data_IF_762402893617
#
_entry.id   IF_762402893617
#
_cell.length_a   1.000
_cell.length_b   1.000
_cell.length_c   1.000
_cell.angle_alpha   90.00
_cell.angle_beta   90.00
_cell.angle_gamma   90.00
#
_symmetry.space_group_name_H-M   'P 1'
#
loop_
_entity.id
_entity.type
_entity.pdbx_description
1 polymer ?
#
# COMPACT_ATOMS: atom_id res chain seq x y z
N UNK A 1 -2.53 -10.53 -9.47
CA UNK A 1 -1.45 -10.25 -10.07
C UNK A 1 -1.03 -9.43 -11.07
N UNK A 2 0.04 -8.75 -10.67
CA UNK A 2 0.73 -8.38 -11.73
C UNK A 2 0.73 -8.65 -12.95
N UNK A 3 0.95 -8.39 -14.16
CA UNK A 3 1.49 -9.11 -15.51
C UNK A 3 2.84 -8.34 -15.90
N UNK A 4 3.49 -9.95 -16.27
CA UNK A 4 5.38 -9.38 -16.38
C UNK A 4 5.08 -9.57 -18.12
N UNK A 5 6.10 -9.22 -18.79
CA UNK A 5 6.56 -10.00 -20.43
C UNK A 5 5.99 -8.21 -21.06
N UNK A 6 6.12 -8.72 -22.94
CA UNK A 6 5.89 -7.66 -23.84
C UNK A 6 5.49 -8.45 -24.89
N UNK A 7 4.03 -8.21 -25.30
CA UNK A 7 3.84 -9.16 -26.73
C UNK A 7 3.15 -10.00 -25.98
N UNK A 8 2.98 -11.59 -26.76
CA UNK A 8 2.55 -12.55 -26.55
C UNK A 8 3.13 -13.34 -25.93
N UNK A 9 3.93 -13.06 -24.77
CA UNK A 9 4.36 -13.44 -23.78
C UNK A 9 4.26 -12.53 -22.79
N UNK A 10 2.86 -12.62 -22.43
CA UNK A 10 2.12 -12.00 -21.43
C UNK A 10 2.01 -13.38 -20.00
N UNK A 11 2.70 -12.76 -18.79
CA UNK A 11 2.75 -14.12 -17.95
C UNK A 11 1.80 -13.47 -16.20
N UNK A 12 0.91 -13.86 -16.68
CA UNK A 12 0.17 -13.78 -14.70
C UNK A 12 0.21 -14.54 -14.10
N UNK A 13 0.86 -14.76 -12.87
CA UNK A 13 1.41 -15.26 -11.97
C UNK A 13 -0.04 -15.01 -10.64
N UNK A 14 -1.02 -14.57 -10.99
CA UNK A 14 -2.01 -14.61 -9.90
C UNK A 14 -2.48 -15.69 -9.48
N UNK A 15 -2.10 -15.80 -7.97
CA UNK A 15 -2.45 -16.72 -6.83
C UNK A 15 -3.82 -16.71 -6.70
N UNK A 16 -4.80 -17.47 -7.03
CA UNK A 16 -6.40 -17.72 -6.89
C UNK A 16 -6.56 -17.85 -5.23
N UNK A 17 -5.59 -18.30 -4.91
CA UNK A 17 -5.74 -18.32 -2.77
C UNK A 17 -5.53 -17.20 -2.32
N UNK A 18 -4.92 -15.90 -3.20
CA UNK A 18 -4.83 -14.90 -2.67
C UNK A 18 -5.82 -14.38 -2.85
N UNK A 19 -6.88 -13.40 -1.58
CA UNK A 19 -7.99 -12.97 -1.73
C UNK A 19 -8.00 -11.32 -1.44
N UNK A 20 -6.98 -11.30 -0.35
CA UNK A 20 -6.37 -9.81 -0.01
C UNK A 20 -5.19 -9.61 -0.17
N UNK A 21 -4.43 -8.55 -0.35
CA UNK A 21 -3.11 -7.67 -0.35
C UNK A 21 -3.27 -6.34 0.56
N UNK A 22 -1.86 -6.27 1.39
CA UNK A 22 -1.57 -5.48 1.95
C UNK A 22 -0.03 -5.15 1.25
N UNK A 23 0.34 -3.78 0.34
CA UNK A 23 1.22 -3.73 -0.57
C UNK A 23 1.74 -2.14 0.77
N UNK A 24 3.48 -2.77 1.16
CA UNK A 24 3.45 -1.61 2.06
C UNK A 24 4.64 -1.27 1.35
N UNK A 25 5.30 0.20 1.35
CA UNK A 25 6.10 1.03 0.40
C UNK A 25 6.86 0.08 -0.82
N UNK A 26 5.70 -0.33 -1.16
CA UNK A 26 5.92 -1.40 -2.91
C UNK A 26 6.64 -0.52 -3.98
N UNK A 27 8.08 -1.15 -4.08
CA UNK A 27 8.74 -0.62 -5.23
C UNK A 27 8.09 -0.44 -6.81
N UNK A 28 7.79 0.71 -7.33
CA UNK A 28 7.78 0.99 -8.48
C UNK A 28 8.36 0.86 -9.57
N UNK A 29 8.67 -0.04 -10.92
CA UNK A 29 9.18 -0.29 -11.67
C UNK A 29 8.50 -0.76 -12.67
N UNK A 30 8.71 0.76 -13.59
CA UNK A 30 7.30 0.62 -14.80
C UNK A 30 8.34 0.09 -16.32
N UNK A 31 9.82 0.21 -15.99
CA UNK A 31 10.80 -0.16 -17.22
C UNK A 31 10.35 0.19 -18.88
N UNK A 32 9.72 1.48 -18.51
CA UNK A 32 8.64 1.83 -19.86
C UNK A 32 7.95 1.57 -20.09
N UNK A 33 7.16 0.44 -19.14
CA UNK A 33 5.16 -0.44 -19.42
C UNK A 33 4.57 0.98 -19.22
N UNK A 34 3.35 0.98 -19.73
CA UNK A 34 2.21 1.62 -19.37
C UNK A 34 1.56 0.92 -18.26
N UNK A 35 1.57 1.89 -16.90
CA UNK A 35 0.98 1.26 -15.50
C UNK A 35 -0.65 0.39 -15.42
N UNK A 36 -1.17 1.18 -16.41
CA UNK A 36 -2.56 0.29 -16.43
C UNK A 36 -2.46 -1.37 -17.24
N UNK A 37 -0.79 -1.51 -18.53
CA UNK A 37 -1.25 -2.78 -18.30
C UNK A 37 -0.42 -4.01 -17.03
N UNK A 38 0.37 -2.85 -16.18
CA UNK A 38 1.18 -3.59 -15.15
C UNK A 38 -0.20 -3.91 -14.21
N UNK A 39 -0.92 -2.78 -13.97
CA UNK A 39 -1.32 -2.61 -12.51
C UNK A 39 -3.27 -3.15 -12.79
N UNK A 40 -3.61 -2.97 -13.94
CA UNK A 40 -5.04 -2.88 -14.59
C UNK A 40 -5.37 -4.07 -14.10
N UNK A 41 -4.52 -5.43 -13.91
CA UNK A 41 -4.74 -7.08 -13.57
C UNK A 41 -5.29 -7.74 -12.63
N UNK A 42 -4.76 -7.00 -11.11
CA UNK A 42 -5.43 -7.14 -10.04
C UNK A 42 -6.51 -6.99 -9.73
N UNK A 43 -7.48 -7.69 -9.42
CA UNK A 43 -8.38 -8.55 -9.17
C UNK A 43 -8.80 -8.28 -7.83
N UNK A 44 -8.45 -8.41 -6.81
CA UNK A 44 -8.40 -8.48 -6.08
C UNK A 44 -8.41 -7.32 -4.77
N UNK A 45 -9.13 -7.22 -3.28
CA UNK A 45 -8.84 -5.76 -2.76
C UNK A 45 -7.57 -5.61 -2.26
N UNK A 46 -6.90 -4.17 -2.18
CA UNK A 46 -5.61 -3.54 -1.70
C UNK A 46 -5.85 -2.53 -1.21
N UNK A 47 -4.64 -2.94 -0.08
CA UNK A 47 -4.32 -1.35 1.01
C UNK A 47 -3.36 -1.47 0.18
N UNK A 48 -2.70 0.12 -0.27
CA UNK A 48 -1.46 0.49 -0.48
C UNK A 48 -1.08 1.49 0.41
N UNK A 49 -0.19 1.17 1.42
CA UNK A 49 0.68 1.84 2.15
C UNK A 49 2.26 2.89 1.69
N UNK A 50 2.24 3.96 1.84
CA UNK A 50 3.27 4.65 2.03
C UNK A 50 3.41 5.40 2.60
N UNK A 51 4.81 6.42 2.89
CA UNK A 51 4.54 8.09 3.06
C UNK A 51 5.33 9.19 2.30
N UNK A 52 5.02 10.24 2.75
CA UNK A 52 5.05 11.30 1.96
C UNK A 52 6.96 11.56 1.84
N UNK A 53 7.92 10.91 2.52
CA UNK A 53 8.89 10.70 2.45
C UNK A 53 9.90 9.18 2.39
N UNK A 54 9.10 8.28 1.57
CA UNK A 54 8.84 7.21 1.15
C UNK A 54 10.14 6.99 -0.11
N UNK A 55 11.09 7.81 -0.43
CA UNK A 55 11.82 7.86 -1.04
C UNK A 55 12.84 6.44 -1.49
N UNK A 56 13.33 6.07 -2.63
CA UNK A 56 13.94 4.52 -2.71
C UNK A 56 15.41 5.32 -2.74
N UNK A 57 16.46 4.47 -2.09
CA UNK A 57 17.78 5.10 -2.69
C UNK A 57 18.12 3.93 -3.20
N UNK A 58 17.76 2.65 -3.76
CA UNK A 58 17.69 1.89 -4.43
C UNK A 58 18.00 1.66 -5.86
N UNK A 59 16.12 2.09 -6.48
CA UNK A 59 15.96 2.21 -7.77
C UNK A 59 15.30 3.93 -8.29
N UNK A 60 16.03 4.74 -7.36
CA UNK A 60 15.58 6.22 -8.21
C UNK A 60 13.85 6.84 -7.82
N UNK A 61 12.85 5.73 -7.18
CA UNK A 61 11.56 5.79 -7.00
C UNK A 61 11.30 7.03 -6.47
N UNK A 62 10.81 7.92 -6.39
CA UNK A 62 10.20 9.05 -5.52
C UNK A 62 9.20 8.56 -4.30
N UNK A 63 8.77 9.56 -3.79
CA UNK A 63 7.69 8.95 -2.62
C UNK A 63 5.96 8.98 -3.62
N UNK A 64 6.44 9.81 -4.72
CA UNK A 64 5.03 9.94 -5.47
C UNK A 64 4.93 9.06 -6.46
N UNK A 65 6.04 8.00 -6.83
CA UNK A 65 5.73 7.16 -7.85
C UNK A 65 5.12 6.23 -6.85
N UNK A 66 5.29 5.93 -5.24
CA UNK A 66 4.92 4.84 -4.87
C UNK A 66 3.18 4.92 -4.76
N UNK A 67 2.70 6.14 -5.26
CA UNK A 67 1.39 6.18 -5.36
C UNK A 67 0.80 5.52 -6.51
N UNK A 68 1.38 5.37 -7.42
CA UNK A 68 1.07 4.85 -9.16
C UNK A 68 0.26 3.26 -8.97
N UNK A 69 0.71 2.30 -8.50
CA UNK A 69 -0.09 0.63 -8.36
C UNK A 69 -1.77 1.65 -8.10
N UNK A 70 -2.09 2.37 -6.57
CA UNK A 70 -3.28 2.40 -6.24
C UNK A 70 -4.44 3.13 -7.75
N UNK A 71 -4.13 4.16 -8.15
CA UNK A 71 -4.25 5.13 -9.36
C UNK A 71 -4.60 3.70 -10.16
N UNK A 72 -3.83 2.86 -11.24
CA UNK A 72 -3.93 2.38 -12.07
C UNK A 72 -5.02 0.59 -11.65
N UNK A 73 -4.95 0.60 -10.53
CA UNK A 73 -5.82 -0.69 -9.90
C UNK A 73 -6.92 0.00 -10.35
N UNK A 74 -7.79 -1.23 -10.83
CA UNK A 74 -9.37 -0.39 -11.64
C UNK A 74 -10.53 -1.80 -10.70
N UNK A 75 -9.51 -2.33 -9.61
CA UNK A 75 -10.81 -3.07 -8.80
C UNK A 75 -11.35 -2.39 -8.08
N UNK A 76 -12.19 -2.88 -7.22
CA UNK A 76 -13.13 -1.99 -6.10
C UNK A 76 -12.32 -2.56 -4.90
N UNK A 77 -12.36 -1.79 -4.10
CA UNK A 77 -12.13 -2.17 -2.37
C UNK A 77 -10.53 -1.83 -2.65
N UNK A 78 -10.25 -1.04 -3.00
CA UNK A 78 -8.97 -0.29 -2.78
C UNK A 78 -8.78 1.02 -2.39
N UNK A 79 -7.69 0.67 -1.42
CA UNK A 79 -7.44 2.10 -0.09
C UNK A 79 -5.89 2.27 -0.48
N UNK A 80 -5.69 3.77 -0.62
CA UNK A 80 -4.38 4.60 -0.05
C UNK A 80 -4.13 5.08 0.62
N UNK A 81 -3.02 4.86 1.20
CA UNK A 81 -2.34 5.31 2.88
C UNK A 81 -1.55 6.01 2.62
N UNK A 82 -1.15 6.91 2.73
CA UNK A 82 0.17 7.95 2.62
C UNK A 82 0.31 8.75 4.06
N UNK A 83 1.78 8.32 4.34
CA UNK A 83 1.50 8.26 6.32
C UNK A 83 2.40 9.99 6.11
N UNK A 84 2.15 11.36 6.33
CA UNK A 84 2.20 12.59 6.37
C UNK A 84 4.09 12.07 7.04
N UNK A 85 5.28 12.68 6.68
CA UNK A 85 7.02 12.06 6.79
C UNK A 85 7.35 10.99 7.17
N UNK A 86 6.31 10.06 6.50
CA UNK A 86 6.71 8.75 6.61
C UNK A 86 7.60 8.39 5.63
N UNK A 87 8.69 7.15 6.51
CA UNK A 87 9.71 6.57 5.09
C UNK A 87 9.81 5.79 4.91
N UNK A 88 10.53 5.22 3.75
CA UNK A 88 10.87 3.55 3.84
C UNK A 88 10.70 2.78 5.36
N UNK A 89 11.03 3.21 6.58
CA UNK A 89 11.68 2.19 7.46
C UNK A 89 10.42 2.24 8.21
N UNK A 90 9.89 2.63 8.41
CA UNK A 90 8.21 2.83 9.18
C UNK A 90 7.43 1.69 9.04
N UNK A 91 8.22 0.73 7.54
CA UNK A 91 7.60 -0.59 8.24
C UNK A 91 7.98 -1.59 8.11
N UNK A 92 8.77 -1.42 8.84
CA UNK A 92 10.08 -2.28 9.04
C UNK A 92 10.41 -2.46 10.56
N UNK A 93 9.41 -2.13 11.15
CA UNK A 93 9.42 -2.32 12.35
C UNK A 93 10.66 -1.84 13.53
N UNK A 94 10.96 -1.72 14.57
CA UNK A 94 11.62 -1.77 15.82
C UNK A 94 13.69 -2.10 15.34
N UNK A 95 13.21 -2.74 14.18
CA UNK A 95 14.79 -3.52 13.89
C UNK A 95 15.75 -3.08 12.52
N UNK A 96 14.83 -1.87 11.87
CA UNK A 96 14.61 -1.33 10.46
C UNK A 96 16.44 -0.25 10.81
N UNK A 97 17.55 -1.10 10.70
CA UNK A 97 18.60 -0.31 11.06
C UNK A 97 19.20 0.67 9.69
N UNK A 98 19.48 1.98 10.05
CA UNK A 98 20.27 2.55 9.29
C UNK A 98 20.40 3.30 8.14
N UNK A 99 18.98 3.94 7.98
CA UNK A 99 18.75 4.71 7.25
C UNK A 99 18.34 5.89 8.26
N UNK A 100 18.69 7.23 8.33
CA UNK A 100 18.57 8.60 8.90
C UNK A 100 18.47 8.64 10.06
N UNK A 101 18.42 9.76 10.96
CA UNK A 101 17.86 9.99 12.72
C UNK A 101 16.49 9.95 12.69
N UNK A 102 16.39 8.21 12.99
CA UNK A 102 14.68 7.89 13.41
C UNK A 102 14.24 8.77 14.53
N UNK A 103 13.15 9.06 14.51
CA UNK A 103 12.22 9.70 15.35
C UNK A 103 11.53 8.42 16.22
N UNK A 104 12.21 7.36 17.28
CA UNK A 104 11.47 6.53 17.90
C UNK A 104 10.09 6.38 18.42
N UNK A 105 9.50 7.68 19.05
CA UNK A 105 8.30 7.85 19.52
C UNK A 105 7.68 8.02 18.35
N UNK A 106 7.76 8.71 17.01
CA UNK A 106 6.65 8.85 15.89
C UNK A 106 6.69 7.64 15.03
N UNK A 107 7.79 6.77 14.96
CA UNK A 107 7.66 5.38 14.53
C UNK A 107 6.83 4.53 15.63
N UNK A 108 6.64 4.48 16.55
CA UNK A 108 5.62 4.12 16.95
C UNK A 108 4.02 4.43 17.26
N UNK A 109 4.34 5.81 16.64
CA UNK A 109 2.68 6.25 16.27
C UNK A 109 2.54 5.14 14.69
N UNK A 110 3.60 5.45 13.88
CA UNK A 110 2.62 4.86 12.67
C UNK A 110 2.61 3.16 13.09
N UNK A 111 3.46 2.63 13.57
CA UNK A 111 3.33 1.29 13.91
C UNK A 111 1.60 1.11 14.91
N UNK A 112 1.04 1.87 15.53
CA UNK A 112 -0.37 1.77 15.63
C UNK A 112 -1.23 1.68 14.51
N UNK A 113 -0.43 2.93 13.59
CA UNK A 113 -2.19 3.17 12.69
C UNK A 113 -1.74 2.16 11.74
N UNK A 114 -0.20 1.38 11.39
CA UNK A 114 -0.42 0.45 10.13
C UNK A 114 -0.97 -0.84 10.98
N UNK A 115 -0.93 -1.02 12.04
CA UNK A 115 -1.26 -2.29 12.69
C UNK A 115 -3.22 -2.20 12.36
N UNK A 116 -3.53 -1.00 12.96
CA UNK A 116 -5.15 -0.91 13.24
C UNK A 116 -5.72 -0.38 12.18
N UNK A 117 -5.05 -0.38 10.65
CA UNK A 117 -5.67 0.15 9.29
C UNK A 117 -5.54 -2.07 8.73
N UNK A 118 -4.26 -2.36 9.11
CA UNK A 118 -3.91 -3.77 8.84
C UNK A 118 -5.23 -5.22 8.91
N UNK A 119 -5.61 -4.91 10.54
CA UNK A 119 -6.41 -5.75 10.91
C UNK A 119 -7.50 -5.46 10.42
N UNK A 120 -7.91 -4.17 10.51
CA UNK A 120 -9.28 -3.95 10.29
C UNK A 120 -9.82 -4.18 8.46
N UNK A 121 -8.26 -4.10 7.81
CA UNK A 121 -8.28 -4.90 6.24
C UNK A 121 -8.20 -6.14 6.36
N UNK A 122 -7.93 -6.90 6.85
CA UNK A 122 -7.72 -8.00 6.81
C UNK A 122 -9.06 -9.05 7.43
N UNK A 123 -9.76 -8.34 8.31
CA UNK A 123 -11.01 -8.53 9.04
C UNK A 123 -11.81 -8.68 7.96
N UNK A 124 -12.11 -7.66 7.46
CA UNK A 124 -12.99 -6.99 6.35
C UNK A 124 -12.72 -8.11 5.53
N UNK A 125 -12.05 -8.26 4.74
CA UNK A 125 -11.96 -8.65 3.54
C UNK A 125 -11.46 -10.79 3.44
N UNK A 126 -10.86 -11.04 4.38
CA UNK A 126 -10.67 -12.61 4.69
C UNK A 126 -11.63 -13.42 6.00
N UNK A 127 -12.13 -12.51 6.54
CA UNK A 127 -13.12 -13.24 7.46
C UNK A 127 -14.32 -12.29 7.18
N UNK A 128 -14.69 -11.53 6.12
CA UNK A 128 -16.21 -11.42 5.72
C UNK A 128 -16.41 -10.35 6.83
N UNK A 129 -15.81 -10.02 7.59
CA UNK A 129 -16.22 -8.87 8.96
C UNK A 129 -17.01 -7.66 8.38
N UNK A 130 -18.29 -7.03 7.89
CA UNK A 130 -19.07 -6.11 7.40
C UNK A 130 -18.74 -5.28 8.31
N UNK A 131 -18.71 -4.88 9.36
CA UNK A 131 -18.43 -3.90 10.56
C UNK A 131 -16.83 -3.22 10.15
N UNK A 132 -15.68 -4.04 9.91
CA UNK A 132 -15.05 -3.06 10.01
C UNK A 132 -14.52 -3.17 8.24
N UNK A 133 -15.38 -3.64 7.45
CA UNK A 133 -15.60 -3.08 6.16
C UNK A 133 -16.06 -1.69 5.91
N UNK A 134 -16.80 -1.83 6.47
CA UNK A 134 -17.53 0.42 6.81
C UNK A 134 -16.98 0.96 7.86
N UNK A 135 -16.52 0.39 8.94
CA UNK A 135 -15.17 1.18 9.42
C UNK A 135 -13.90 1.77 8.17
N UNK A 136 -13.54 1.47 7.69
CA UNK A 136 -12.46 1.37 6.80
C UNK A 136 -12.62 2.46 5.49
N UNK A 137 -14.35 2.24 5.20
CA UNK A 137 -14.63 3.23 4.56
C UNK A 137 -14.91 4.88 4.89
N UNK A 138 -15.96 4.76 6.40
CA UNK A 138 -16.64 5.66 7.15
C UNK A 138 -15.87 6.29 8.09
N UNK A 139 -14.70 5.51 8.80
CA UNK A 139 -13.98 6.33 9.88
C UNK A 139 -12.38 6.50 9.92
N UNK A 140 -12.08 5.64 8.98
CA UNK A 140 -10.32 5.22 8.93
C UNK A 140 -9.93 6.84 8.80
N UNK A 141 -10.35 7.41 7.66
CA UNK A 141 -9.78 9.10 7.58
C UNK A 141 -9.49 9.79 8.56
N UNK A 142 -10.96 9.89 9.18
CA UNK A 142 -11.58 10.51 10.66
C UNK A 142 -9.69 10.03 11.92
N UNK A 143 -9.51 8.66 11.70
CA UNK A 143 -9.12 8.33 12.82
C UNK A 143 -7.18 8.32 12.73
N UNK A 144 -6.84 8.69 11.34
CA UNK A 144 -5.73 8.93 10.97
C UNK A 144 -5.36 10.55 10.90
N UNK A 145 -6.52 11.16 10.97
CA UNK A 145 -6.77 12.43 11.07
C UNK A 145 -5.41 13.28 9.73
N UNK A 146 -4.66 13.97 10.75
CA UNK A 146 -3.37 14.52 10.11
C UNK A 146 -1.96 13.79 10.15
N UNK A 147 -2.33 12.33 10.37
CA UNK A 147 -1.12 11.46 10.31
C UNK A 147 -0.71 10.82 9.01
N UNK A 148 -1.97 10.72 7.79
CA UNK A 148 -1.92 10.32 6.81
C UNK A 148 -2.94 10.47 6.22
N UNK A 149 -3.15 10.92 4.65
CA UNK A 149 -3.63 11.23 3.62
C UNK A 149 -4.16 9.57 3.32
N UNK A 150 -6.08 9.45 3.09
CA UNK A 150 -6.55 8.45 3.43
C UNK A 150 -7.57 8.27 1.48
N UNK A 151 -7.49 7.73 1.01
CA UNK A 151 -8.57 7.69 -0.33
C UNK A 151 -8.88 5.91 -0.45
N UNK A 152 -10.17 5.96 -0.74
CA UNK A 152 -10.92 4.64 -1.28
C UNK A 152 -11.63 4.56 -2.61
N UNK A 153 -11.53 3.51 -3.13
CA UNK A 153 -12.78 3.31 -4.61
C UNK A 153 -12.90 1.53 -4.50
#
# INVERSE_FOLDING_TARGET
>A
GQTFGTGARRINEADPRVKAAIYMSAPVNLAGRDPKNLYGSIKIPGMHMTGTEDNSPINNNSAADRLIPYKFVNAPDQYQVNFNGGDHAIFGGTQARGIGKRDQAKDAQYHVLINKLSVAFFDAYLKGNAKQKQWLKQSAAAYLGKQATFEFK
#
